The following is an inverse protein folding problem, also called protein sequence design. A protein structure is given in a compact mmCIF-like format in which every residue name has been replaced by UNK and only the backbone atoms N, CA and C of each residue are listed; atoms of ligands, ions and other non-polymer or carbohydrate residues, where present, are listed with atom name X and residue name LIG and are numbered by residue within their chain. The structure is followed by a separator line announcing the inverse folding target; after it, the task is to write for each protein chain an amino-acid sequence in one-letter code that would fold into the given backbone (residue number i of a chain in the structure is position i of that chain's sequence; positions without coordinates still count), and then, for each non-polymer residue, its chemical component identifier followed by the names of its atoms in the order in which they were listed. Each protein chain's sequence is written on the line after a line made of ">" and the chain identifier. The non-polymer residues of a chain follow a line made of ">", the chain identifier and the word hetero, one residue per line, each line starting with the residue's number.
data_IF_344171523606
#
_entry.id   IF_344171523606
#
_cell.length_a   1.000
_cell.length_b   1.000
_cell.length_c   1.000
_cell.angle_alpha   90.00
_cell.angle_beta   90.00
_cell.angle_gamma   90.00
#
_symmetry.space_group_name_H-M   'P 1'
#
loop_
_entity.id
_entity.type
_entity.pdbx_description
1 polymer ?
#
# COMPACT_ATOMS: atom_id res chain seq x y z
N UNK A 1 13.46 14.79 1.86
CA UNK A 1 12.26 13.25 2.41
C UNK A 1 13.80 11.82 2.81
N UNK A 2 13.12 10.67 2.98
CA UNK A 2 13.73 9.85 3.44
C UNK A 2 14.82 9.04 1.99
N UNK A 3 16.07 9.18 2.19
CA UNK A 3 17.04 8.53 1.26
C UNK A 3 16.58 7.74 0.82
N UNK A 4 15.99 6.83 1.66
CA UNK A 4 15.53 5.36 1.00
C UNK A 4 14.56 5.36 -0.64
N UNK A 5 13.76 6.54 -0.27
CA UNK A 5 12.34 6.85 -1.47
C UNK A 5 12.85 7.37 -2.37
N UNK A 6 14.30 7.75 -2.46
CA UNK A 6 14.90 8.93 -3.45
C UNK A 6 14.62 8.15 -4.84
N UNK A 7 14.94 7.29 -5.27
CA UNK A 7 14.68 7.07 -6.59
C UNK A 7 13.56 6.31 -7.02
N UNK A 8 12.42 6.46 -6.22
CA UNK A 8 11.04 6.80 -6.28
C UNK A 8 10.59 7.76 -6.94
N UNK A 9 11.09 8.24 -5.67
CA UNK A 9 9.98 9.64 -5.70
C UNK A 9 11.01 10.97 -6.78
N UNK A 10 11.96 10.33 -7.43
CA UNK A 10 12.40 11.36 -8.35
C UNK A 10 11.93 10.77 -9.60
N UNK A 11 11.27 9.36 -10.10
CA UNK A 11 10.63 8.87 -10.76
C UNK A 11 9.02 9.86 -11.34
N UNK A 12 8.43 10.36 -10.07
CA UNK A 12 7.14 11.06 -10.01
C UNK A 12 7.03 12.44 -11.02
N UNK A 13 6.10 12.39 -11.34
CA UNK A 13 5.72 13.65 -12.39
C UNK A 13 5.43 15.05 -11.72
N UNK A 14 6.47 16.12 -12.23
CA UNK A 14 6.41 17.64 -11.70
C UNK A 14 8.19 17.20 -10.47
N UNK A 15 8.41 16.34 -9.96
CA UNK A 15 9.55 16.08 -9.48
C UNK A 15 10.92 16.32 -9.74
N UNK A 16 11.72 17.73 -9.72
CA UNK A 16 12.65 18.00 -10.49
C UNK A 16 14.54 17.99 -10.10
N UNK A 17 13.87 17.54 -8.94
CA UNK A 17 15.30 16.98 -7.90
C UNK A 17 14.41 16.40 -6.48
N UNK A 18 15.75 15.40 -5.77
CA UNK A 18 15.23 15.39 -4.72
C UNK A 18 16.68 15.61 -3.96
N UNK A 19 16.32 16.35 -2.65
CA UNK A 19 17.34 16.55 -2.02
C UNK A 19 16.76 16.20 -0.07
N UNK A 20 18.37 15.34 0.13
CA UNK A 20 18.11 15.08 1.23
C UNK A 20 18.63 15.90 2.68
N UNK A 21 18.03 15.89 3.76
CA UNK A 21 18.45 16.30 5.37
C UNK A 21 19.14 17.95 5.34
N UNK A 22 20.02 18.08 5.98
CA UNK A 22 20.73 19.11 6.06
C UNK A 22 20.83 20.09 4.31
N UNK A 23 21.00 19.28 3.58
CA UNK A 23 21.31 20.02 2.07
C UNK A 23 20.18 21.10 1.37
N UNK A 24 19.16 20.61 2.18
CA UNK A 24 17.90 20.96 1.64
C UNK A 24 17.48 22.28 1.90
N UNK A 25 18.13 22.77 3.01
CA UNK A 25 18.29 24.12 3.57
C UNK A 25 19.10 24.89 2.66
N UNK A 26 20.19 24.82 2.24
CA UNK A 26 21.13 25.18 1.04
C UNK A 26 20.20 24.96 -0.38
N UNK A 27 19.12 24.87 -0.71
CA UNK A 27 18.90 25.21 -2.26
C UNK A 27 17.84 25.90 -2.29
N UNK A 28 18.51 26.81 -3.39
CA UNK A 28 17.48 27.81 -3.52
C UNK A 28 15.99 27.67 -4.18
N UNK A 29 15.18 28.20 -3.60
CA UNK A 29 14.09 28.28 -3.92
C UNK A 29 12.26 29.38 -3.85
N UNK A 30 12.20 29.62 -4.44
CA UNK A 30 11.38 30.45 -4.28
C UNK A 30 9.74 30.26 -3.25
N UNK A 31 9.60 29.06 -3.23
CA UNK A 31 8.46 28.89 -1.92
C UNK A 31 8.93 27.62 -1.35
N UNK A 32 8.56 27.31 -0.44
CA UNK A 32 8.69 26.02 0.11
C UNK A 32 7.29 25.55 1.35
N UNK A 33 7.13 24.50 1.30
CA UNK A 33 5.73 23.84 2.04
C UNK A 33 5.81 22.27 2.26
N UNK A 34 5.50 22.25 3.60
CA UNK A 34 5.25 21.05 4.43
C UNK A 34 4.77 19.73 2.99
N UNK A 35 4.70 18.63 2.68
CA UNK A 35 4.16 17.86 2.11
C UNK A 35 2.04 17.98 2.57
N UNK A 36 2.60 17.51 4.16
CA UNK A 36 1.14 17.09 4.67
C UNK A 36 0.60 18.57 4.63
N UNK A 37 0.54 19.71 4.26
CA UNK A 37 -0.22 20.69 4.35
C UNK A 37 0.03 21.17 2.97
N UNK A 38 0.26 20.69 1.72
CA UNK A 38 0.26 21.27 0.40
C UNK A 38 -1.63 21.60 0.18
N UNK A 39 -2.43 20.83 0.72
CA UNK A 39 -3.50 20.82 0.31
C UNK A 39 -4.34 22.19 0.55
N UNK A 40 -3.82 23.29 1.39
CA UNK A 40 -4.34 24.06 2.35
C UNK A 40 -3.91 25.41 1.18
N UNK A 41 -2.73 25.92 0.97
CA UNK A 41 -2.18 27.00 0.12
C UNK A 41 -2.94 26.79 -1.64
N UNK A 42 -2.95 25.37 -1.92
CA UNK A 42 -3.30 24.65 -3.03
C UNK A 42 -4.63 25.06 -3.66
N UNK A 43 -5.31 25.17 -2.02
CA UNK A 43 -6.88 25.16 -2.08
C UNK A 43 -7.34 23.92 -2.65
N UNK A 44 -6.77 22.57 -2.39
CA UNK A 44 -7.04 21.48 -2.81
C UNK A 44 -8.52 20.96 -1.92
N UNK A 45 -9.47 20.64 -2.43
CA UNK A 45 -10.22 20.19 -1.42
C UNK A 45 -10.51 18.37 -1.62
N UNK A 46 -11.27 17.73 -0.90
CA UNK A 46 -11.03 16.46 -1.40
C UNK A 46 -11.88 15.84 -2.81
N UNK A 47 -12.48 16.65 -3.00
CA UNK A 47 -13.17 16.03 -4.73
C UNK A 47 -11.79 16.77 -5.32
N UNK A 48 -10.76 17.51 -5.35
CA UNK A 48 -10.09 17.40 -6.54
C UNK A 48 -8.75 16.14 -6.42
N UNK A 49 -8.76 15.37 -5.68
CA UNK A 49 -8.01 14.40 -5.43
C UNK A 49 -8.05 13.93 -6.91
N UNK A 50 -7.08 13.28 -7.95
CA UNK A 50 -7.60 12.76 -8.94
C UNK A 50 -7.48 11.45 -8.85
N UNK A 51 -6.78 10.47 -7.81
CA UNK A 51 -7.00 8.73 -7.29
C UNK A 51 -6.18 7.95 -8.67
N UNK A 52 -5.42 8.64 -9.60
CA UNK A 52 -4.95 8.37 -10.55
C UNK A 52 -3.59 7.74 -10.16
N UNK A 53 -3.08 6.60 -10.88
CA UNK A 53 -1.21 6.24 -10.54
C UNK A 53 -0.33 7.31 -11.02
N UNK A 54 0.18 7.62 -9.79
CA UNK A 54 1.62 8.73 -10.25
C UNK A 54 3.13 7.78 -10.17
N UNK A 55 3.12 6.59 -10.03
CA UNK A 55 4.66 6.14 -9.82
C UNK A 55 4.39 4.64 -10.96
N UNK A 56 5.30 4.72 -11.95
CA UNK A 56 5.39 3.94 -13.25
C UNK A 56 6.06 2.53 -12.15
N UNK A 57 5.35 1.44 -12.96
CA UNK A 57 5.92 0.01 -12.75
C UNK A 57 7.21 -0.52 -13.07
N UNK A 58 8.25 -0.75 -12.46
CA UNK A 58 9.24 -1.05 -12.70
C UNK A 58 9.30 -2.71 -14.09
N UNK A 59 8.57 -2.58 -13.97
CA UNK A 59 8.11 -4.26 -15.52
C UNK A 59 6.97 -4.39 -15.40
N UNK A 60 6.64 -5.06 -16.82
CA UNK A 60 5.24 -5.97 -16.89
C UNK A 60 4.63 -6.51 -15.86
N UNK A 61 3.12 -6.65 -15.56
CA UNK A 61 2.33 -7.72 -14.44
C UNK A 61 2.77 -9.42 -14.64
N UNK A 62 3.37 -10.35 -13.99
CA UNK A 62 3.44 -11.84 -14.17
C UNK A 62 2.18 -12.61 -13.96
N UNK A 63 1.22 -11.72 -13.45
CA UNK A 63 0.25 -12.24 -12.77
C UNK A 63 -0.04 -12.81 -11.66
N UNK A 64 1.15 -12.36 -11.01
CA UNK A 64 1.05 -12.88 -9.15
C UNK A 64 0.34 -11.81 -8.69
N UNK A 65 -0.23 -12.22 -7.40
CA UNK A 65 -0.88 -11.99 -5.78
C UNK A 65 0.36 -11.33 -5.18
N UNK A 66 0.90 -10.35 -4.59
CA UNK A 66 1.45 -9.69 -3.79
C UNK A 66 0.72 -9.94 -2.13
N UNK A 67 0.96 -10.36 -1.32
CA UNK A 67 0.51 -10.05 0.07
C UNK A 67 1.30 -9.80 1.22
N UNK A 68 1.33 -9.26 1.43
CA UNK A 68 1.66 -8.40 3.28
C UNK A 68 0.56 -8.23 4.67
N UNK A 69 0.87 -8.96 5.62
CA UNK A 69 0.26 -9.25 6.66
C UNK A 69 0.67 -8.12 8.01
N UNK A 70 2.12 -7.18 8.03
CA UNK A 70 2.33 -6.97 9.67
C UNK A 70 2.70 -5.44 9.03
N UNK A 71 2.77 -4.48 9.31
CA UNK A 71 3.28 -3.25 9.60
C UNK A 71 4.93 -3.33 10.19
N UNK A 72 4.88 -1.69 10.72
CA UNK A 72 6.36 -2.15 11.82
C UNK A 72 5.82 -2.09 13.15
N UNK A 73 6.40 -3.28 13.71
CA UNK A 73 6.04 -3.12 15.16
C UNK A 73 6.21 -2.13 15.91
N UNK A 74 7.19 -1.72 15.88
CA UNK A 74 7.15 0.35 16.59
C UNK A 74 6.23 0.91 16.68
N UNK A 75 5.51 1.05 15.51
CA UNK A 75 4.17 1.84 15.01
C UNK A 75 3.33 1.99 15.83
N UNK A 76 3.08 3.02 16.98
CA UNK A 76 2.34 3.56 18.01
C UNK A 76 0.42 2.88 17.58
N UNK A 77 0.11 2.65 16.75
CA UNK A 77 -0.83 2.55 16.22
C UNK A 77 -0.86 0.81 15.38
N UNK A 78 -0.26 0.57 15.52
CA UNK A 78 -0.02 -1.11 14.73
C UNK A 78 -0.92 -1.94 15.35
N UNK A 79 -1.17 -2.40 16.75
CA UNK A 79 -1.83 -2.62 17.37
C UNK A 79 -3.67 -2.96 17.30
N UNK A 80 -3.73 -1.69 16.24
CA UNK A 80 -4.94 -1.45 15.85
C UNK A 80 -5.59 -2.00 14.44
N UNK A 81 -4.67 -2.12 13.67
CA UNK A 81 -4.68 -2.65 12.54
C UNK A 81 -3.99 -4.01 11.71
N UNK A 82 -3.10 -4.47 12.93
CA UNK A 82 -2.78 -6.18 13.03
C UNK A 82 -3.90 -7.08 13.29
N UNK A 83 -3.97 -7.82 12.66
CA UNK A 83 -4.85 -8.70 12.52
C UNK A 83 -3.81 -10.21 12.37
N UNK A 84 -4.61 -11.60 12.73
CA UNK A 84 -4.42 -12.86 12.93
C UNK A 84 -3.66 -13.25 11.19
N UNK A 85 -2.89 -13.44 10.99
CA UNK A 85 -1.96 -13.84 9.78
C UNK A 85 -3.00 -14.94 8.66
N UNK A 86 -3.15 -15.92 10.21
CA UNK A 86 -3.86 -17.29 9.51
C UNK A 86 -5.17 -16.66 9.05
N UNK A 87 -5.91 -15.91 9.27
CA UNK A 87 -6.98 -15.48 8.57
C UNK A 87 -6.57 -15.01 7.22
N UNK A 88 -5.92 -14.44 6.82
CA UNK A 88 -5.32 -14.40 5.35
C UNK A 88 -4.79 -15.20 4.43
N UNK A 89 -4.11 -16.01 5.71
CA UNK A 89 -3.43 -17.53 4.65
C UNK A 89 -4.62 -18.28 4.13
N UNK A 90 -5.74 -18.35 5.25
CA UNK A 90 -6.84 -19.62 5.14
C UNK A 90 -7.30 -18.94 3.86
N UNK A 91 -7.20 -17.44 3.59
CA UNK A 91 -8.51 -16.95 2.90
C UNK A 91 -7.68 -16.70 1.15
N UNK A 92 -6.43 -17.28 0.98
CA UNK A 92 -5.67 -17.83 -0.39
C UNK A 92 -4.79 -18.44 -0.56
N UNK A 93 -5.23 -19.40 0.45
CA UNK A 93 -4.21 -21.08 0.34
C UNK A 93 -4.39 -21.50 -0.60
N UNK A 94 -5.57 -21.49 -1.51
CA UNK A 94 -6.02 -22.26 -2.76
C UNK A 94 -5.46 -21.26 -4.23
N UNK A 95 -5.25 -20.68 -3.40
CA UNK A 95 -4.72 -19.25 -4.78
C UNK A 95 -3.13 -19.39 -5.15
N UNK A 96 -3.31 -19.42 -6.55
CA UNK A 96 -1.98 -20.09 -7.52
C UNK A 96 -0.66 -18.34 -7.77
N UNK A 97 -0.02 -18.39 -7.48
CA UNK A 97 0.91 -17.80 -7.41
C UNK A 97 1.17 -16.32 -6.45
N UNK A 98 0.79 -16.92 -5.12
CA UNK A 98 1.29 -15.57 -4.09
C UNK A 98 2.50 -15.45 -4.12
N UNK A 99 3.22 -14.65 -3.82
CA UNK A 99 4.74 -13.83 -3.49
C UNK A 99 4.04 -13.11 -1.96
N UNK A 100 5.11 -13.02 -1.31
CA UNK A 100 5.51 -12.53 0.12
C UNK A 100 5.76 -11.12 -0.51
N UNK A 101 5.23 -10.32 0.22
CA UNK A 101 5.56 -8.51 0.25
C UNK A 101 6.19 -8.36 1.50
N UNK A 102 5.96 -9.24 2.71
CA UNK A 102 6.32 -9.26 3.77
C UNK A 102 7.75 -9.30 4.16
N UNK A 103 8.86 -8.21 4.45
CA UNK A 103 10.04 -8.52 4.68
C UNK A 103 10.72 -9.74 5.82
N UNK A 104 9.76 -9.10 6.91
CA UNK A 104 10.29 -9.85 8.00
C UNK A 104 9.24 -10.83 8.62
N UNK A 105 9.61 -12.04 9.62
CA UNK A 105 8.44 -12.64 10.14
C UNK A 105 8.38 -13.97 8.74
N UNK A 106 8.16 -15.22 9.78
CA UNK A 106 7.51 -16.61 8.89
C UNK A 106 6.43 -16.24 7.84
N UNK A 107 7.02 -17.17 6.91
CA UNK A 107 5.50 -17.06 5.78
C UNK A 107 5.46 -18.53 5.36
N UNK A 108 4.20 -19.14 4.99
CA UNK A 108 4.24 -20.19 4.43
C UNK A 108 4.98 -20.57 3.38
N UNK A 109 5.52 -21.84 3.24
CA UNK A 109 6.52 -22.04 2.50
C UNK A 109 5.87 -22.50 0.37
N UNK A 110 4.15 -22.41 0.76
CA UNK A 110 3.84 -22.45 -0.89
C UNK A 110 3.48 -21.16 -1.56
N UNK A 111 4.14 -20.17 -0.25
CA UNK A 111 4.17 -18.48 -0.80
C UNK A 111 5.88 -18.30 -1.52
N UNK A 112 5.58 -17.76 -3.27
CA UNK A 112 7.23 -17.26 -4.04
C UNK A 112 8.14 -16.40 -2.93
N UNK A 113 9.01 -16.53 -3.38
CA UNK A 113 10.22 -16.09 -2.63
C UNK A 113 10.34 -14.41 -3.38
N UNK A 114 11.03 -13.29 -2.92
CA UNK A 114 11.14 -12.29 -2.88
C UNK A 114 12.07 -11.52 -2.61
N UNK A 115 12.51 -10.36 -2.97
CA UNK A 115 13.64 -9.84 -2.91
C UNK A 115 13.04 -8.61 -2.39
N UNK A 116 13.52 -7.65 -0.84
CA UNK A 116 12.64 -6.71 -0.70
C UNK A 116 13.82 -6.07 0.51
N UNK A 117 14.63 -6.01 0.46
CA UNK A 117 16.25 -5.36 0.49
C UNK A 117 16.13 -3.46 0.55
N UNK A 118 15.50 -3.15 -0.77
CA UNK A 118 15.24 -1.76 -1.04
C UNK A 118 13.79 -1.32 -1.17
N UNK A 119 13.60 -0.31 -1.42
CA UNK A 119 12.22 0.08 -1.86
C UNK A 119 11.87 0.15 -3.98
N UNK A 120 13.75 -0.06 -3.88
CA UNK A 120 13.53 -0.57 -5.52
C UNK A 120 12.80 -1.84 -5.42
N UNK A 121 13.61 -2.80 -4.83
CA UNK A 121 13.44 -4.48 -4.65
C UNK A 121 11.81 -4.57 -4.43
N UNK A 122 11.37 -3.80 -3.34
CA UNK A 122 9.57 -3.51 -3.26
C UNK A 122 8.96 -3.08 -4.69
N UNK A 123 9.36 -2.18 -5.36
CA UNK A 123 8.50 -1.73 -6.13
C UNK A 123 8.48 -2.93 -7.32
N UNK A 124 9.44 -3.32 -7.70
CA UNK A 124 10.18 -4.37 -8.26
C UNK A 124 9.16 -5.31 -8.59
N UNK A 125 8.82 -5.91 -7.02
CA UNK A 125 7.97 -7.43 -6.90
C UNK A 125 6.73 -6.87 -7.03
N UNK A 126 6.15 -5.43 -6.46
CA UNK A 126 5.12 -5.19 -6.37
C UNK A 126 4.39 -5.36 -7.70
N UNK A 127 5.23 -4.70 -8.76
CA UNK A 127 5.23 -4.71 -10.60
C UNK A 127 4.61 -5.79 -10.98
N UNK A 128 5.33 -7.21 -10.71
CA UNK A 128 4.85 -8.50 -10.73
C UNK A 128 3.22 -8.90 -10.90
N UNK A 129 2.84 -7.70 -9.89
CA UNK A 129 1.10 -8.31 -9.47
C UNK A 129 0.35 -7.42 -10.08
N UNK A 130 -1.25 -8.90 -10.13
CA UNK A 130 -2.01 -7.72 -10.60
C UNK A 130 -2.98 -7.61 -9.87
N UNK A 131 -2.72 -8.26 -8.21
CA UNK A 131 -3.49 -7.61 -6.97
C UNK A 131 -2.57 -7.87 -5.91
N UNK A 132 -2.29 -7.04 -5.12
CA UNK A 132 -1.98 -7.00 -3.74
C UNK A 132 -2.98 -6.68 -2.83
N UNK A 133 -2.70 -7.72 -1.67
CA UNK A 133 -3.83 -7.51 -0.77
C UNK A 133 -2.85 -7.65 0.75
N UNK A 134 -3.16 -6.50 1.47
CA UNK A 134 -2.56 -5.43 2.42
C UNK A 134 -3.05 -5.38 3.53
N UNK A 135 -2.15 -5.32 4.76
CA UNK A 135 -2.62 -4.44 5.82
C UNK A 135 -2.61 -3.07 5.57
N UNK A 136 -3.03 -1.71 6.37
CA UNK A 136 -2.78 -0.81 6.26
C UNK A 136 -1.22 -0.33 6.36
N UNK A 137 -0.13 -0.27 5.03
CA UNK A 137 1.04 -0.21 5.22
C UNK A 137 1.44 0.18 3.96
N UNK A 138 2.97 1.44 4.18
CA UNK A 138 3.60 1.78 2.92
C UNK A 138 3.42 0.85 1.85
N UNK A 139 3.38 -0.34 1.81
CA UNK A 139 3.56 -1.35 0.58
C UNK A 139 2.07 -1.11 -0.25
N UNK A 140 0.53 -0.81 0.82
CA UNK A 140 -0.34 -0.78 0.28
C UNK A 140 -0.61 0.43 -0.35
N UNK A 141 0.22 1.36 0.23
CA UNK A 141 0.18 3.20 -0.41
C UNK A 141 1.54 3.21 -1.82
N UNK A 142 2.64 2.43 -1.70
CA UNK A 142 3.20 2.26 -2.81
C UNK A 142 2.60 1.71 -4.26
N UNK A 143 1.71 0.54 -3.54
CA UNK A 143 1.18 -0.59 -4.88
C UNK A 143 -0.44 0.42 -5.63
N UNK A 144 -0.99 1.02 -4.88
CA UNK A 144 -2.01 1.94 -5.14
C UNK A 144 -1.50 3.14 -6.16
N UNK A 145 -0.24 3.88 -5.26
CA UNK A 145 0.36 4.55 -6.57
C UNK A 145 0.59 4.29 -7.72
N UNK A 146 1.13 3.19 -7.87
CA UNK A 146 1.42 2.57 -9.25
C UNK A 146 0.48 1.96 -9.98
N UNK A 147 -1.00 2.42 -9.63
CA UNK A 147 -2.04 2.17 -9.86
C UNK A 147 -2.63 0.25 -10.01
N UNK A 148 -1.63 -0.08 -9.34
CA UNK A 148 -2.14 -1.82 -9.44
C UNK A 148 -3.35 -2.08 -8.22
N UNK A 149 -4.24 -2.85 -8.69
CA UNK A 149 -5.34 -3.35 -8.02
C UNK A 149 -4.81 -4.06 -6.16
N UNK A 150 -5.79 -2.83 -5.50
CA UNK A 150 -4.69 -2.97 -4.10
C UNK A 150 -6.07 -3.32 -3.15
N UNK A 151 -6.29 -4.38 -2.44
CA UNK A 151 -7.11 -4.96 -1.20
C UNK A 151 -6.34 -4.13 0.21
N UNK A 152 -6.77 -3.54 0.73
CA UNK A 152 -6.58 -2.96 1.92
C UNK A 152 -7.42 -3.60 3.03
N UNK A 153 -7.00 -4.35 4.01
CA UNK A 153 -7.84 -5.06 5.44
C UNK A 153 -7.50 -3.48 6.12
N UNK A 154 -8.45 -3.13 6.46
CA UNK A 154 -8.75 -1.56 7.47
C UNK A 154 -9.50 -2.05 8.65
N UNK A 155 -9.01 -1.51 9.53
CA UNK A 155 -9.07 -1.71 11.24
C UNK A 155 -10.84 -0.33 11.04
N UNK A 156 -12.03 -1.02 12.18
CA UNK A 156 -12.83 -0.27 12.71
C UNK A 156 -12.69 1.73 12.55
N UNK A 157 -11.94 1.43 12.91
CA UNK A 157 -10.99 2.93 12.94
C UNK A 157 -9.73 3.53 12.28
N UNK A 158 -10.08 3.48 10.85
CA UNK A 158 -9.04 2.90 10.04
C UNK A 158 -7.94 4.56 10.09
N UNK A 159 -7.31 4.80 9.05
CA UNK A 159 -6.12 5.98 9.79
C UNK A 159 -6.76 7.17 8.12
N UNK A 160 -6.72 7.96 8.17
CA UNK A 160 -7.95 9.07 7.67
C UNK A 160 -8.31 9.06 5.98
N UNK A 161 -7.15 8.17 5.26
CA UNK A 161 -6.88 8.18 3.93
C UNK A 161 -8.00 6.58 3.57
N UNK A 162 -8.13 5.86 4.09
CA UNK A 162 -9.08 5.18 4.27
C UNK A 162 -10.62 5.47 4.16
N UNK A 163 -11.09 6.77 4.89
CA UNK A 163 -12.47 7.11 4.94
C UNK A 163 -13.01 6.15 6.14
N UNK A 164 -14.01 6.36 6.62
CA UNK A 164 -14.89 5.96 7.76
C UNK A 164 -16.01 4.46 7.32
N UNK A 165 -16.16 5.32 5.99
CA UNK A 165 -16.99 3.81 5.05
C UNK A 165 -16.96 3.81 3.72
N UNK A 166 -18.08 2.60 3.19
CA UNK A 166 -17.13 2.92 1.86
C UNK A 166 -16.11 1.70 1.40
N UNK A 167 -16.20 0.83 0.39
CA UNK A 167 -14.97 -0.20 0.39
C UNK A 167 -13.71 0.61 -0.77
N UNK A 168 -14.28 2.23 -1.10
CA UNK A 168 -13.23 2.81 -2.02
C UNK A 168 -12.76 4.27 -1.16
N UNK A 169 -11.60 4.60 -1.90
CA UNK A 169 -11.43 5.98 -1.30
C UNK A 169 -10.77 6.91 -2.89
N UNK A 170 -11.07 8.20 -2.46
CA UNK A 170 -10.40 9.47 -3.53
C UNK A 170 -9.20 9.22 -3.98
N UNK A 171 -8.06 8.87 -2.90
CA UNK A 171 -6.83 8.99 -2.77
C UNK A 171 -5.71 7.93 -3.98
N UNK A 172 -6.94 6.66 -4.30
CA UNK A 172 -6.48 5.97 -4.95
C UNK A 172 -7.24 5.45 -5.63
N UNK A 173 -7.44 5.51 -6.85
CA UNK A 173 -8.72 4.65 -7.81
C UNK A 173 -8.66 2.94 -7.82
N UNK A 174 -7.25 2.46 -7.83
CA UNK A 174 -7.15 1.03 -7.87
C UNK A 174 -7.24 0.34 -6.59
N UNK A 175 -7.83 1.10 -5.12
CA UNK A 175 -8.13 0.38 -4.20
C UNK A 175 -9.18 0.04 -3.91
N UNK A 176 -9.22 -1.32 -3.34
CA UNK A 176 -10.66 -2.03 -2.45
C UNK A 176 -10.39 -2.11 -1.04
N UNK A 177 -11.63 -1.69 -0.23
CA UNK A 177 -11.17 -1.69 1.08
C UNK A 177 -12.28 -3.01 1.99
N UNK A 178 -11.77 -3.52 2.40
CA UNK A 178 -11.93 -4.66 3.05
C UNK A 178 -11.72 -4.56 4.98
N UNK A 179 -13.52 -4.01 5.20
CA UNK A 179 -13.12 -3.10 6.64
C UNK A 179 -13.87 -4.14 7.70
N UNK A 180 -12.84 -4.20 9.10
CA UNK A 180 -13.28 -4.24 10.16
C UNK A 180 -14.59 -4.33 10.65
N UNK A 181 -15.66 -4.86 10.92
CA UNK A 181 -17.45 -4.57 11.06
C UNK A 181 -17.56 -4.52 12.62
N UNK A 182 -16.21 -5.25 13.45
CA UNK A 182 -16.81 -5.31 15.17
C UNK A 182 -15.13 -5.25 15.44
N UNK A 183 -15.10 -4.30 16.54
CA UNK A 183 -13.55 -4.10 17.38
C UNK A 183 -12.88 -5.25 17.67
N UNK A 184 -12.06 -6.19 17.32
CA UNK A 184 -11.05 -7.01 17.46
C UNK A 184 -11.63 -8.37 16.72
N UNK A 185 -12.50 -8.08 16.21
CA UNK A 185 -13.10 -9.30 14.93
C UNK A 185 -12.65 -9.43 13.76
N UNK A 186 -11.72 -9.45 13.01
CA UNK A 186 -11.38 -9.66 11.23
C UNK A 186 -11.84 -10.67 11.01
N UNK A 187 -12.80 -11.71 11.41
CA UNK A 187 -12.95 -12.91 10.32
C UNK A 187 -13.98 -12.32 9.06
N UNK A 188 -14.58 -11.01 9.29
CA UNK A 188 -15.76 -10.62 8.11
C UNK A 188 -14.76 -10.02 6.52
N UNK A 189 -14.15 -9.53 7.10
CA UNK A 189 -12.55 -8.71 5.63
C UNK A 189 -12.26 -10.01 4.91
N UNK A 190 -11.85 -11.28 5.64
CA UNK A 190 -11.32 -11.78 5.54
C UNK A 190 -12.10 -13.07 4.33
N UNK A 191 -13.39 -13.13 5.23
CA UNK A 191 -14.26 -13.96 4.38
C UNK A 191 -14.39 -13.44 3.26
N UNK A 192 -15.00 -11.66 2.94
CA UNK A 192 -14.86 -10.90 1.67
C UNK A 192 -14.20 -11.23 1.31
N UNK A 193 -13.14 -11.42 1.30
CA UNK A 193 -11.39 -11.60 0.99
C UNK A 193 -11.65 -12.70 -0.49
N UNK A 194 -12.05 -13.91 0.59
CA UNK A 194 -12.27 -14.90 -0.08
C UNK A 194 -13.19 -15.55 -1.34
N UNK A 195 -14.32 -15.08 -0.57
CA UNK A 195 -15.35 -14.95 -1.95
C UNK A 195 -15.57 -14.04 -3.04
N UNK A 196 -14.47 -12.56 -2.86
CA UNK A 196 -13.97 -12.20 -4.27
C UNK A 196 -13.14 -12.66 -4.72
N UNK A 197 -12.22 -13.36 -4.50
CA UNK A 197 -11.08 -14.16 -5.07
C UNK A 197 -12.23 -15.58 -5.91
N UNK A 198 -13.05 -15.92 -5.27
CA UNK A 198 -13.81 -17.43 -5.25
C UNK A 198 -14.53 -16.49 -6.91
N UNK A 199 -15.21 -15.45 -6.57
CA UNK A 199 -15.88 -14.70 -7.71
C UNK A 199 -15.43 -14.43 -9.14
N UNK A 200 -13.99 -14.15 -8.92
CA UNK A 200 -13.46 -14.19 -10.09
C UNK A 200 -12.01 -15.08 -10.82
N UNK A 201 -12.09 -16.05 -9.92
CA UNK A 201 -11.68 -17.31 -9.91
C UNK A 201 -10.01 -17.17 -10.40
N UNK A 202 -10.14 -16.73 -9.20
CA UNK A 202 -8.54 -16.50 -8.90
C UNK A 202 -8.22 -17.58 -8.17
#
# INVERSE_FOLDING_TARGET
>A
GSPELATILKGCEGVSAFVQGDVALGVYHDYWLPSMSSAVPLNLEYKDLSGKAYIERSCPSEGKIGVKWLGNPEFEHEQHREFPKELLFNAITSVEGVISLQKEGEKPEWMGETTLDTWEDTKYEISRCDLVISSCTSVAHLSAAMGIETWIVVPILPYYLWALSGDTTQHYDSVKLFRQTEYGCWKKPFQDIKQELLRRKI
#
